data_IF_211833946402
#
_entry.id   IF_211833946402
#
_cell.length_a   1.000
_cell.length_b   1.000
_cell.length_c   1.000
_cell.angle_alpha   90.00
_cell.angle_beta   90.00
_cell.angle_gamma   90.00
#
_symmetry.space_group_name_H-M   'P 1'
#
loop_
_entity.id
_entity.type
_entity.pdbx_description
1 polymer ?
#
# COMPACT_ATOMS: atom_id res chain seq x y z
N UNK A 1 6.10 -21.58 7.49
CA UNK A 1 6.40 -20.12 7.78
C UNK A 1 5.37 -19.75 8.44
N UNK A 2 5.53 -18.71 9.19
CA UNK A 2 4.31 -18.41 10.41
C UNK A 2 4.05 -16.64 9.32
N UNK A 3 2.73 -16.40 9.54
CA UNK A 3 2.37 -15.34 9.30
C UNK A 3 2.22 -14.55 10.17
N UNK A 4 2.55 -12.65 10.22
CA UNK A 4 2.95 -12.48 10.81
C UNK A 4 1.93 -10.79 10.26
N UNK A 5 1.57 -10.15 12.01
CA UNK A 5 1.19 -9.28 11.82
C UNK A 5 1.82 -7.83 11.43
N UNK A 6 1.39 -7.11 10.38
CA UNK A 6 1.66 -5.50 9.83
C UNK A 6 1.01 -4.68 9.24
N UNK A 7 1.59 -3.52 9.71
CA UNK A 7 0.82 -2.19 9.52
C UNK A 7 1.35 -1.92 7.94
N UNK A 8 0.07 -1.46 6.96
CA UNK A 8 0.43 -0.97 5.67
C UNK A 8 -0.32 0.59 6.20
N UNK A 9 0.77 1.46 5.45
CA UNK A 9 0.52 2.65 5.17
C UNK A 9 0.84 3.44 3.64
N UNK A 10 -0.29 3.88 3.70
CA UNK A 10 0.12 4.55 1.82
C UNK A 10 0.81 6.21 2.25
N UNK A 11 1.43 5.78 1.93
CA UNK A 11 2.39 7.33 1.60
C UNK A 11 3.23 7.97 0.15
N UNK A 12 2.97 9.12 0.31
CA UNK A 12 3.74 9.95 -1.12
C UNK A 12 4.96 9.28 -1.35
N UNK A 13 5.63 9.61 -2.33
CA UNK A 13 6.81 9.04 -2.74
C UNK A 13 7.95 11.09 -2.86
N UNK A 14 7.18 11.86 -3.16
CA UNK A 14 7.98 12.88 -2.70
C UNK A 14 7.82 13.47 -1.61
N UNK A 15 7.29 13.06 -0.55
CA UNK A 15 7.47 12.61 1.15
C UNK A 15 5.75 13.81 1.81
N UNK A 16 5.55 14.31 0.56
CA UNK A 16 4.18 15.10 0.60
C UNK A 16 2.85 14.47 1.27
N UNK A 17 1.83 15.75 2.15
CA UNK A 17 0.78 14.70 2.38
C UNK A 17 -0.49 14.26 1.83
N UNK A 18 -0.60 13.00 1.95
CA UNK A 18 -2.12 12.80 1.03
C UNK A 18 -3.41 13.72 1.12
N UNK A 19 -3.71 13.69 -0.35
CA UNK A 19 -4.72 14.74 -0.43
C UNK A 19 -6.31 14.56 0.23
N UNK A 20 -6.44 13.16 0.83
CA UNK A 20 -7.29 13.10 1.57
C UNK A 20 -6.81 11.52 2.63
N UNK A 21 -7.55 11.85 3.61
CA UNK A 21 -6.89 11.16 5.19
C UNK A 21 -7.21 9.69 4.53
N UNK A 22 -6.37 8.78 4.37
CA UNK A 22 -6.39 6.96 4.48
C UNK A 22 -6.18 6.94 5.74
N UNK A 23 -6.93 5.66 6.23
CA UNK A 23 -7.08 4.64 7.21
C UNK A 23 -5.70 4.06 6.96
N UNK A 24 -4.73 3.74 8.57
CA UNK A 24 -3.98 2.46 8.23
C UNK A 24 -4.22 0.84 8.34
N UNK A 25 -4.13 0.24 7.28
CA UNK A 25 -4.56 -1.25 7.04
C UNK A 25 -4.02 -1.98 8.37
N UNK A 26 -4.50 -3.26 8.82
CA UNK A 26 -3.69 -4.26 9.55
C UNK A 26 -3.69 -4.81 8.96
N UNK A 27 -2.30 -5.92 8.50
CA UNK A 27 -2.96 -7.40 7.32
C UNK A 27 -1.85 -8.44 8.52
N UNK A 28 -2.26 -10.04 7.84
CA UNK A 28 -1.09 -11.02 8.20
C UNK A 28 -1.11 -11.56 7.40
N UNK A 29 0.63 -11.23 6.95
CA UNK A 29 1.41 -12.51 5.80
C UNK A 29 2.31 -12.58 5.97
N UNK A 30 2.98 -13.47 5.11
CA UNK A 30 4.79 -14.04 4.99
C UNK A 30 5.25 -13.43 4.33
N UNK A 31 6.47 -12.58 5.13
CA UNK A 31 7.16 -11.51 3.95
C UNK A 31 8.23 -12.66 3.26
N UNK A 32 8.79 -13.85 3.90
CA UNK A 32 9.35 -15.16 2.98
C UNK A 32 8.84 -15.11 2.02
N UNK A 33 7.89 -15.41 1.76
CA UNK A 33 6.69 -15.65 0.83
C UNK A 33 6.61 -14.91 -0.01
N UNK A 34 7.67 -14.65 -1.44
CA UNK A 34 7.14 -12.97 -1.89
C UNK A 34 5.87 -12.89 -3.01
N UNK A 35 5.18 -14.69 -3.52
CA UNK A 35 3.72 -14.72 -3.64
C UNK A 35 2.37 -14.17 -2.96
N UNK A 36 2.95 -14.35 -1.29
CA UNK A 36 1.54 -13.75 -0.83
C UNK A 36 1.97 -12.75 -0.64
N UNK A 37 3.28 -12.12 -0.43
CA UNK A 37 3.68 -10.41 0.09
C UNK A 37 2.95 -9.68 -0.97
N UNK A 38 2.86 -10.35 -2.00
CA UNK A 38 2.90 -9.15 -3.40
C UNK A 38 1.12 -9.94 -3.24
N UNK A 39 1.00 -10.34 -3.63
CA UNK A 39 -0.73 -10.77 -3.59
C UNK A 39 -1.40 -9.55 -2.37
N UNK A 40 -0.98 -10.03 -1.32
CA UNK A 40 -1.60 -9.12 -0.16
C UNK A 40 -1.23 -7.42 -0.84
N UNK A 41 -0.07 -6.81 -1.06
CA UNK A 41 0.15 -5.73 -0.71
C UNK A 41 -0.44 -4.97 -2.09
N UNK A 42 -0.81 -5.81 -3.50
CA UNK A 42 -1.28 -5.61 -4.30
C UNK A 42 -2.93 -5.24 -4.13
N UNK A 43 -3.54 -6.09 -3.34
CA UNK A 43 -4.77 -5.96 -2.72
C UNK A 43 -5.14 -5.02 -2.14
N UNK A 44 -3.91 -4.05 -1.69
CA UNK A 44 -4.45 -3.39 -0.65
C UNK A 44 -3.67 -1.47 -1.42
N UNK A 45 -2.67 -1.59 -2.02
CA UNK A 45 -2.29 -0.67 -3.09
C UNK A 45 -3.44 0.12 -3.46
N UNK A 46 -4.17 -0.55 -4.31
CA UNK A 46 -4.59 0.68 -5.54
C UNK A 46 -6.25 0.59 -4.65
N UNK A 47 -6.91 0.13 -4.03
CA UNK A 47 -7.88 1.15 -2.90
C UNK A 47 -7.56 1.71 -1.99
N UNK A 48 -6.66 2.14 -1.30
CA UNK A 48 -5.83 3.01 0.00
C UNK A 48 -5.42 4.21 -1.43
N UNK A 49 -4.83 3.74 -2.34
CA UNK A 49 -4.67 5.09 -3.24
C UNK A 49 -5.77 6.03 -4.06
N UNK A 50 -6.31 5.06 -4.60
CA UNK A 50 -7.37 5.39 -5.00
C UNK A 50 -8.45 6.27 -3.75
N UNK A 51 -8.57 6.12 -2.24
CA UNK A 51 -9.41 6.41 -1.28
C UNK A 51 -8.11 7.67 -0.70
N UNK A 52 -6.87 8.03 -1.14
CA UNK A 52 -6.29 8.99 -1.02
C UNK A 52 -6.59 10.17 -1.80
N UNK A 53 -6.92 9.86 -3.51
CA UNK A 53 -7.55 10.86 -4.64
C UNK A 53 -8.94 10.97 -4.22
N UNK A 54 -9.81 10.28 -3.70
CA UNK A 54 -10.84 10.28 -3.60
C UNK A 54 -11.96 9.44 -4.54
N UNK A 55 -11.21 9.02 -5.54
CA UNK A 55 -11.43 8.28 -6.62
C UNK A 55 -11.99 6.34 -6.64
N UNK A 56 -12.62 5.95 -7.47
CA UNK A 56 -12.96 4.76 -7.21
C UNK A 56 -11.88 3.46 -7.41
N UNK A 57 -11.57 2.95 -6.54
CA UNK A 57 -10.69 2.12 -7.31
C UNK A 57 -11.33 0.72 -8.68
N UNK A 58 -12.46 0.73 -9.09
CA UNK A 58 -13.50 0.15 -9.92
C UNK A 58 -13.00 0.67 -11.27
N UNK A 59 -12.26 2.06 -11.01
CA UNK A 59 -12.06 2.71 -12.68
C UNK A 59 -10.86 2.24 -13.44
N UNK A 60 -10.77 2.61 -14.30
CA UNK A 60 -9.75 2.69 -15.82
C UNK A 60 -8.53 3.06 -14.93
N UNK A 61 -7.73 2.12 -15.12
CA UNK A 61 -6.33 2.36 -14.51
C UNK A 61 -5.44 3.50 -15.68
N UNK A 62 -5.36 3.64 -16.50
CA UNK A 62 -5.27 4.14 -17.84
C UNK A 62 -5.38 5.58 -17.14
N UNK A 63 -6.41 5.59 -16.39
CA UNK A 63 -6.73 7.08 -16.05
C UNK A 63 -6.01 7.41 -14.69
N UNK A 64 -5.21 6.51 -14.14
CA UNK A 64 -4.52 6.31 -12.88
C UNK A 64 -3.37 6.81 -13.25
N UNK A 65 -2.52 7.63 -13.72
CA UNK A 65 -0.95 7.93 -13.87
C UNK A 65 -0.45 8.58 -12.30
N UNK A 66 -1.16 9.44 -11.70
CA UNK A 66 -1.00 9.43 -10.09
C UNK A 66 -0.75 8.49 -9.72
N UNK A 67 -1.09 6.85 -9.82
CA UNK A 67 -0.79 5.96 -8.81
C UNK A 67 0.90 5.23 -8.67
N UNK A 68 1.52 5.97 -9.96
CA UNK A 68 2.87 6.28 -9.40
C UNK A 68 3.60 7.06 -8.77
N UNK A 69 2.90 8.33 -8.00
CA UNK A 69 3.17 8.76 -6.86
C UNK A 69 2.90 8.48 -5.56
N UNK A 70 2.22 7.23 -5.17
CA UNK A 70 2.02 6.40 -4.12
C UNK A 70 3.41 5.43 -3.54
N UNK A 71 3.20 5.26 -2.43
CA UNK A 71 3.79 4.03 -2.07
C UNK A 71 3.01 3.53 -0.82
N UNK A 72 3.16 2.20 -0.81
CA UNK A 72 2.65 1.48 0.51
C UNK A 72 3.89 0.80 1.41
N UNK A 73 4.11 1.44 2.59
CA UNK A 73 5.13 1.16 3.42
C UNK A 73 4.73 0.27 4.28
N UNK A 74 5.28 -0.75 4.77
CA UNK A 74 5.19 -1.77 5.43
C UNK A 74 5.89 -1.85 6.99
N UNK A 75 4.97 -1.61 8.04
CA UNK A 75 5.87 -1.38 9.10
C UNK A 75 5.57 -2.51 10.39
N UNK A 76 6.23 -3.34 11.47
CA UNK A 76 6.02 -3.84 12.58
C UNK A 76 4.73 -2.92 13.14
N UNK A 77 3.79 -3.64 13.62
CA UNK A 77 2.66 -3.28 14.23
C UNK A 77 3.27 -2.54 15.62
N UNK A 78 2.93 -0.97 15.73
CA UNK A 78 2.48 -0.23 17.09
C UNK A 78 4.19 0.70 16.89
N UNK A 79 5.35 0.50 15.43
CA UNK A 79 6.11 0.92 15.66
C UNK A 79 6.31 2.32 14.33
N UNK A 80 7.25 2.43 14.15
CA UNK A 80 7.88 3.51 13.45
C UNK A 80 9.18 2.35 12.37
N UNK A 81 9.26 1.11 13.16
CA UNK A 81 10.25 0.91 12.21
C UNK A 81 9.50 -0.27 11.06
N UNK A 82 9.95 0.53 9.63
CA UNK A 82 10.12 0.13 8.16
C UNK A 82 10.60 -1.03 8.14
N UNK A 83 9.86 -1.95 7.71
CA UNK A 83 10.32 -3.30 7.39
C UNK A 83 10.91 -3.16 5.91
N UNK A 84 9.71 -3.14 4.78
CA UNK A 84 9.71 -2.44 3.49
C UNK A 84 8.80 -1.69 3.03
N UNK A 85 8.76 -1.55 1.36
CA UNK A 85 8.00 -0.71 0.88
C UNK A 85 7.46 -1.67 -0.54
N UNK A 86 6.13 -1.06 -0.66
CA UNK A 86 5.89 -1.90 -1.87
C UNK A 86 4.81 -0.74 -3.49
N UNK A 87 5.67 -0.68 -4.49
CA UNK A 87 5.24 0.52 -5.33
C UNK A 87 4.07 -0.67 -6.38
N UNK A 88 2.75 -0.27 -6.42
CA UNK A 88 2.35 -1.00 -7.53
C UNK A 88 2.83 -1.31 -8.82
N UNK A 89 2.63 -2.26 -9.15
CA UNK A 89 2.85 -2.37 -11.17
C UNK A 89 1.46 -1.77 -11.83
N UNK A 90 1.94 -0.44 -12.53
CA UNK A 90 1.28 -0.17 -13.47
C UNK A 90 1.69 -1.19 -14.55
N UNK A 91 1.26 -2.38 -14.76
CA UNK A 91 0.93 -3.28 -15.78
C UNK A 91 -0.53 -2.84 -16.84
#
# INVERSE_FOLDING_TARGET
MARERYELRLERLDGGRLPNRVEEVTEFFDLDDAYDTETTLAKHFLPLACAAEGEDPGGDRTEMPWLARYVLRIYTPGSTRLVTSYRGWLV
#
